data_IF_936006696336
#
_entry.id   IF_936006696336
#
_cell.length_a   1.000
_cell.length_b   1.000
_cell.length_c   1.000
_cell.angle_alpha   90.00
_cell.angle_beta   90.00
_cell.angle_gamma   90.00
#
_symmetry.space_group_name_H-M   'P 1'
#
loop_
_entity.id
_entity.type
_entity.pdbx_description
1 polymer ?
#
# COMPACT_ATOMS: atom_id res chain seq x y z
N UNK A 1 -4.23 -3.28 53.70
CA UNK A 1 -4.41 -2.60 52.43
C UNK A 1 -3.17 -2.80 51.98
N UNK A 2 -3.12 -3.73 50.72
CA UNK A 2 -2.19 -3.82 49.70
C UNK A 2 -2.83 -2.80 48.22
N UNK A 3 -2.23 -2.09 48.12
CA UNK A 3 -2.66 -1.04 46.83
C UNK A 3 -2.53 -1.65 45.57
N UNK A 4 -3.52 -2.16 45.18
CA UNK A 4 -3.85 -2.30 43.58
C UNK A 4 -3.40 -1.11 42.79
N UNK A 5 -2.01 -1.39 42.03
CA UNK A 5 -1.73 -0.36 41.36
C UNK A 5 -2.17 -0.66 40.02
N UNK A 6 -3.39 -0.18 39.68
CA UNK A 6 -3.58 -0.42 38.06
C UNK A 6 -2.75 0.48 37.48
N UNK A 7 -1.64 0.34 36.97
CA UNK A 7 -0.39 0.72 35.89
C UNK A 7 -1.30 0.50 34.72
N UNK A 8 -1.60 2.09 34.50
CA UNK A 8 -2.11 2.74 33.17
C UNK A 8 -1.02 2.45 31.77
N UNK A 9 -0.63 1.31 31.29
CA UNK A 9 0.09 0.61 30.16
C UNK A 9 0.21 1.50 29.23
N UNK A 10 1.01 2.64 29.23
CA UNK A 10 1.56 3.67 27.76
C UNK A 10 1.45 2.31 26.96
N UNK A 11 0.77 2.66 25.88
CA UNK A 11 0.58 1.77 24.57
C UNK A 11 1.17 2.74 23.70
N UNK A 12 2.63 2.54 23.53
CA UNK A 12 3.27 3.18 22.71
C UNK A 12 2.89 2.73 21.38
N UNK A 13 2.14 3.76 20.71
CA UNK A 13 2.14 3.73 19.29
C UNK A 13 3.28 4.03 18.21
N UNK A 14 3.27 2.85 17.34
CA UNK A 14 4.69 3.03 16.64
C UNK A 14 4.27 3.43 14.69
N UNK A 15 5.31 3.59 14.10
CA UNK A 15 4.76 4.07 12.70
C UNK A 15 5.75 3.26 11.60
N UNK A 16 5.26 2.81 11.01
CA UNK A 16 5.99 1.54 9.87
C UNK A 16 5.29 1.57 8.61
N UNK A 17 5.88 0.53 7.89
CA UNK A 17 5.60 0.35 6.25
C UNK A 17 4.61 -0.94 6.18
N UNK A 18 3.64 -1.20 5.61
CA UNK A 18 3.33 -2.52 5.22
C UNK A 18 4.08 -3.19 4.63
N UNK A 19 4.54 -4.23 4.61
CA UNK A 19 5.95 -4.93 3.61
C UNK A 19 4.92 -5.88 3.00
N UNK A 20 4.20 -6.21 3.45
CA UNK A 20 3.42 -7.11 2.19
C UNK A 20 1.51 -7.70 2.92
N UNK A 21 0.81 -7.65 2.57
CA UNK A 21 -0.42 -8.45 3.05
C UNK A 21 -1.28 -9.29 1.76
N UNK A 22 -1.95 -10.37 2.13
CA UNK A 22 -2.34 -11.09 1.55
C UNK A 22 -4.22 -11.16 2.10
N UNK A 23 -4.84 -10.39 1.16
CA UNK A 23 -6.05 -9.98 1.12
C UNK A 23 -6.90 -11.55 1.31
N UNK A 24 -6.63 -12.47 0.76
CA UNK A 24 -7.28 -13.97 0.60
C UNK A 24 -7.01 -14.28 1.54
N UNK A 25 -5.78 -13.74 2.28
CA UNK A 25 -5.69 -15.15 3.58
C UNK A 25 -5.65 -14.24 5.00
N UNK A 26 -6.42 -12.75 4.65
CA UNK A 26 -6.29 -11.85 5.77
C UNK A 26 -5.01 -11.12 6.63
N UNK A 27 -3.90 -11.59 6.13
CA UNK A 27 -2.74 -11.29 6.94
C UNK A 27 -1.63 -11.16 6.19
N UNK A 28 -0.51 -10.38 7.22
CA UNK A 28 0.84 -10.02 6.61
C UNK A 28 1.67 -9.22 7.62
N UNK A 29 2.24 -8.64 7.35
CA UNK A 29 4.30 -8.01 7.62
C UNK A 29 4.41 -6.31 7.87
N UNK A 30 4.09 -5.84 8.89
CA UNK A 30 4.69 -4.37 8.70
C UNK A 30 6.02 -3.93 9.42
N UNK A 31 7.14 -2.97 8.95
CA UNK A 31 8.21 -3.18 8.89
C UNK A 31 8.11 -1.86 9.93
N UNK A 32 8.56 -1.38 10.86
CA UNK A 32 8.88 -0.85 11.95
C UNK A 32 9.42 0.45 11.37
N UNK A 33 9.52 1.40 11.32
CA UNK A 33 10.18 2.79 10.83
C UNK A 33 11.66 2.75 11.50
N UNK A 34 11.58 2.47 13.18
CA UNK A 34 12.78 2.48 13.86
C UNK A 34 13.40 1.13 13.19
N UNK A 35 13.32 0.53 12.54
CA UNK A 35 13.86 -1.00 12.20
C UNK A 35 13.48 -1.89 13.27
N UNK A 36 13.98 -3.30 12.90
CA UNK A 36 13.66 -4.16 13.92
C UNK A 36 13.12 -5.50 12.65
N UNK A 37 12.26 -6.42 14.21
CA UNK A 37 11.77 -7.24 13.32
C UNK A 37 10.43 -6.89 12.79
N UNK A 38 10.39 -7.66 11.81
CA UNK A 38 8.69 -7.30 11.05
C UNK A 38 7.75 -8.28 11.80
N UNK A 39 6.77 -7.09 12.08
CA UNK A 39 5.67 -7.17 13.23
C UNK A 39 4.58 -7.78 11.95
N UNK A 40 3.80 -9.24 12.75
CA UNK A 40 2.68 -9.74 12.14
C UNK A 40 1.38 -8.55 12.19
N UNK A 41 0.95 -8.75 11.17
CA UNK A 41 -0.59 -8.18 11.16
C UNK A 41 -1.72 -8.66 10.42
N UNK A 42 -3.04 -8.84 11.20
CA UNK A 42 -3.98 -9.72 10.87
C UNK A 42 -5.44 -8.74 10.59
N UNK A 43 -6.15 -9.00 9.65
CA UNK A 43 -7.03 -7.85 9.34
C UNK A 43 -8.09 -7.97 10.51
N UNK A 44 -8.32 -8.29 11.57
CA UNK A 44 -9.25 -8.22 12.34
C UNK A 44 -8.50 -6.91 13.90
N UNK A 45 -7.06 -7.00 13.11
CA UNK A 45 -6.40 -5.55 14.10
C UNK A 45 -6.56 -4.03 13.88
N UNK A 46 -7.38 -4.03 11.95
CA UNK A 46 -7.26 -3.19 11.43
C UNK A 46 -8.39 -2.04 11.67
N UNK A 47 -7.91 -1.12 11.77
CA UNK A 47 -8.70 0.27 12.17
C UNK A 47 -9.29 0.81 10.95
N UNK A 48 -8.91 0.60 9.67
CA UNK A 48 -8.93 1.07 8.29
C UNK A 48 -9.94 0.05 7.76
N UNK A 49 -10.62 0.11 6.72
CA UNK A 49 -10.80 -0.93 5.56
C UNK A 49 -9.18 -1.56 4.82
N UNK A 50 -9.49 -3.09 4.81
CA UNK A 50 -8.48 -3.94 4.59
C UNK A 50 -7.94 -3.83 2.86
N UNK A 51 -9.24 -2.97 2.55
CA UNK A 51 -8.99 -2.41 0.46
C UNK A 51 -7.79 -1.00 0.75
N UNK A 52 -7.39 -0.86 1.51
CA UNK A 52 -6.30 -0.07 1.59
C UNK A 52 -4.72 -0.29 1.95
N UNK A 53 -4.64 -1.77 2.54
CA UNK A 53 -3.79 -2.62 2.85
C UNK A 53 -2.42 -2.48 1.87
N UNK A 54 -1.87 -1.84 1.24
CA UNK A 54 -0.54 -2.12 -0.21
C UNK A 54 0.80 -2.03 0.60
N UNK A 55 1.13 -3.13 -0.29
CA UNK A 55 2.67 -2.70 0.20
C UNK A 55 3.24 -1.76 0.03
N UNK A 56 3.96 -1.29 0.64
CA UNK A 56 4.32 0.64 1.26
C UNK A 56 3.44 1.80 1.37
N UNK A 57 2.31 1.15 2.00
CA UNK A 57 1.58 1.68 3.09
C UNK A 57 2.20 2.30 3.99
N UNK A 58 1.91 3.12 4.24
CA UNK A 58 2.19 4.01 5.87
C UNK A 58 1.45 3.97 6.47
N UNK A 59 1.58 3.09 8.18
CA UNK A 59 0.54 2.81 9.30
C UNK A 59 1.03 3.41 10.52
N UNK A 60 0.27 3.50 11.42
CA UNK A 60 0.66 4.00 12.70
C UNK A 60 -0.30 2.56 13.43
N UNK A 61 0.46 1.67 14.42
CA UNK A 61 0.12 0.66 15.20
C UNK A 61 0.61 0.20 16.82
N UNK A 62 0.23 -0.26 17.03
CA UNK A 62 0.46 -0.89 18.61
C UNK A 62 1.32 -2.25 18.60
N UNK A 63 2.62 -2.66 19.30
CA UNK A 63 3.00 -3.55 18.81
C UNK A 63 2.55 -4.63 20.21
N UNK A 64 1.95 -5.64 20.21
CA UNK A 64 1.50 -6.46 21.11
C UNK A 64 2.60 -7.76 21.42
N UNK A 65 2.38 -8.74 22.44
CA UNK A 65 3.42 -9.90 21.89
C UNK A 65 2.43 -11.02 21.75
N UNK A 66 2.12 -11.19 20.81
CA UNK A 66 1.40 -12.69 20.10
C UNK A 66 1.92 -14.16 20.32
N UNK A 67 1.13 -15.39 20.03
CA UNK A 67 1.73 -16.95 20.08
C UNK A 67 2.49 -16.84 19.29
N UNK A 68 3.21 -16.34 18.15
CA UNK A 68 3.88 -16.50 16.63
C UNK A 68 4.64 -15.43 16.90
N UNK A 69 5.01 -14.71 18.16
CA UNK A 69 5.83 -13.40 17.84
C UNK A 69 5.06 -11.79 17.83
N UNK A 70 6.00 -10.77 17.64
CA UNK A 70 5.50 -9.28 17.64
C UNK A 70 3.85 -9.49 16.25
N UNK A 71 3.28 -8.62 17.07
CA UNK A 71 1.74 -8.46 16.43
C UNK A 71 1.28 -7.43 16.28
N UNK A 72 1.17 -6.42 15.35
CA UNK A 72 0.31 -5.54 15.38
C UNK A 72 -1.06 -5.50 15.99
N UNK A 73 -1.71 -4.28 16.68
CA UNK A 73 -2.90 -3.51 17.10
C UNK A 73 -3.00 -2.49 16.87
N UNK A 74 -4.21 -2.72 16.60
CA UNK A 74 -4.96 -0.41 16.91
C UNK A 74 -4.42 -0.15 15.34
N UNK A 75 -4.62 -0.75 14.29
CA UNK A 75 -3.96 -0.44 12.83
C UNK A 75 -4.24 0.99 12.35
N UNK A 76 -3.91 1.85 11.85
CA UNK A 76 -4.47 2.91 11.19
C UNK A 76 -3.57 3.94 10.59
N UNK A 77 -4.28 4.73 9.84
CA UNK A 77 -2.97 5.39 8.86
C UNK A 77 -2.64 6.87 10.31
N UNK A 78 -1.34 6.97 9.80
CA UNK A 78 -0.75 8.03 10.45
C UNK A 78 -1.63 9.35 10.65
N UNK A 79 -1.71 10.46 11.56
CA UNK A 79 -2.52 11.20 11.68
C UNK A 79 -1.72 12.78 10.42
N UNK A 80 -2.75 12.94 9.81
CA UNK A 80 -2.73 13.98 8.89
C UNK A 80 -2.63 13.74 7.39
N UNK A 81 -2.88 11.99 7.12
CA UNK A 81 -3.24 12.29 5.88
C UNK A 81 -5.17 11.77 5.85
N UNK A 82 -5.78 12.44 5.31
CA UNK A 82 -6.95 12.58 4.59
C UNK A 82 -7.50 11.19 4.01
N UNK A 83 -8.33 10.70 4.79
CA UNK A 83 -8.81 9.38 4.23
C UNK A 83 -9.60 9.47 3.06
N UNK A 84 -10.04 10.82 2.46
CA UNK A 84 -10.64 10.98 1.10
C UNK A 84 -8.95 11.19 -0.08
N UNK A 85 -8.08 11.21 0.31
CA UNK A 85 -6.77 11.70 -0.44
C UNK A 85 -6.45 10.26 -0.55
N UNK A 86 -6.32 9.55 -0.27
CA UNK A 86 -6.21 8.02 -0.85
C UNK A 86 -7.22 7.64 -2.06
N UNK A 87 -8.35 8.06 -1.92
CA UNK A 87 -9.51 8.37 -2.87
C UNK A 87 -8.69 9.07 -4.14
N UNK A 88 -8.19 9.78 -4.09
CA UNK A 88 -7.68 11.15 -4.90
C UNK A 88 -6.10 10.95 -5.61
N UNK A 89 -5.56 9.59 -5.56
CA UNK A 89 -5.15 9.19 -6.84
C UNK A 89 -5.81 9.22 -8.09
N UNK A 90 -6.08 10.51 -8.92
CA UNK A 90 -6.82 9.99 -10.13
C UNK A 90 -6.90 8.62 -10.62
N UNK A 91 -7.81 7.75 -10.09
CA UNK A 91 -8.32 6.42 -10.78
C UNK A 91 -9.27 6.68 -12.09
N UNK A 92 -8.60 6.71 -12.74
CA UNK A 92 -8.73 7.25 -14.05
C UNK A 92 -9.12 6.05 -14.65
N UNK A 93 -10.85 5.37 -15.14
CA UNK A 93 -10.98 4.80 -15.57
C UNK A 93 -11.28 3.17 -15.17
N UNK A 94 -11.41 2.52 -13.73
CA UNK A 94 -11.98 1.64 -13.16
C UNK A 94 -13.56 1.66 -13.98
N UNK A 95 -13.65 0.64 -15.25
CA UNK A 95 -15.35 0.21 -15.51
C UNK A 95 -15.27 -0.67 -14.73
N UNK A 96 -16.99 -0.22 -13.83
CA UNK A 96 -16.98 -1.25 -12.98
C UNK A 96 -18.07 -2.43 -13.56
N UNK A 97 -17.34 -4.19 -13.52
CA UNK A 97 -17.99 -5.31 -13.79
C UNK A 97 -19.57 -5.55 -13.20
N UNK A 98 -20.67 -6.24 -13.54
CA UNK A 98 -21.66 -6.39 -13.52
C UNK A 98 -22.14 -7.39 -11.54
N UNK A 99 -20.36 -7.49 -11.56
CA UNK A 99 -19.95 -8.29 -10.38
C UNK A 99 -19.52 -7.45 -8.75
N UNK A 100 -18.79 -6.40 -8.99
CA UNK A 100 -18.71 -5.81 -8.26
C UNK A 100 -17.14 -6.42 -7.29
N UNK A 101 -16.72 -7.13 -7.82
CA UNK A 101 -14.98 -7.52 -8.18
C UNK A 101 -14.34 -6.14 -7.99
N UNK A 102 -13.09 -5.90 -7.24
CA UNK A 102 -11.88 -4.74 -7.39
C UNK A 102 -11.26 -5.72 -8.26
N UNK A 103 -11.42 -5.89 -9.70
CA UNK A 103 -10.50 -6.72 -10.41
C UNK A 103 -8.56 -5.89 -10.07
N UNK A 104 -7.62 -5.94 -9.97
CA UNK A 104 -6.50 -5.68 -9.91
C UNK A 104 -6.13 -5.41 -11.43
N UNK A 105 -6.22 -4.07 -11.82
CA UNK A 105 -6.92 -3.16 -13.12
C UNK A 105 -5.72 -3.78 -14.46
N UNK A 106 -5.37 -4.75 -15.13
CA UNK A 106 -4.78 -5.12 -16.09
C UNK A 106 -4.84 -3.92 -16.71
N UNK A 107 -3.82 -2.92 -16.92
CA UNK A 107 -3.78 -2.12 -18.06
C UNK A 107 -4.04 -2.19 -18.98
N UNK A 108 -4.81 -1.75 -20.13
CA UNK A 108 -4.35 -1.99 -21.54
C UNK A 108 -2.83 -1.27 -21.90
N UNK A 109 -2.12 -1.73 -22.84
CA UNK A 109 -0.78 -1.05 -23.42
C UNK A 109 -0.82 0.27 -23.39
N UNK A 110 -2.46 0.92 -24.44
CA UNK A 110 -2.20 2.18 -24.75
C UNK A 110 -2.34 2.94 -23.44
N UNK A 111 -3.15 2.70 -22.28
CA UNK A 111 -3.03 3.01 -21.20
C UNK A 111 -2.18 3.18 -20.09
N UNK A 112 -0.54 2.19 -20.12
CA UNK A 112 0.06 2.39 -19.37
C UNK A 112 1.38 3.50 -20.68
N UNK A 113 0.35 3.12 -21.20
CA UNK A 113 1.91 4.15 -22.37
C UNK A 113 1.55 5.16 -22.42
N UNK A 114 0.21 6.01 -22.20
CA UNK A 114 0.04 7.28 -22.00
C UNK A 114 0.49 8.01 -20.61
N UNK A 115 -0.04 7.13 -19.40
CA UNK A 115 0.32 7.18 -17.77
C UNK A 115 2.18 7.42 -18.12
N UNK A 116 2.69 6.99 -18.66
CA UNK A 116 4.34 6.93 -18.94
C UNK A 116 4.57 8.11 -19.18
N UNK A 117 3.77 8.48 -20.36
CA UNK A 117 4.45 9.66 -20.87
C UNK A 117 4.23 10.98 -20.37
N UNK A 118 2.95 10.85 -19.42
CA UNK A 118 2.83 12.17 -18.69
C UNK A 118 3.70 12.08 -17.54
N UNK A 119 4.05 11.13 -17.07
CA UNK A 119 5.26 11.32 -15.78
C UNK A 119 6.27 11.52 -16.05
N UNK A 120 6.57 11.13 -17.39
CA UNK A 120 8.21 11.02 -17.28
C UNK A 120 8.52 12.98 -18.43
N UNK A 121 7.05 13.24 -18.89
CA UNK A 121 6.98 15.07 -19.41
C UNK A 121 7.26 15.71 -17.85
N UNK A 122 6.05 15.46 -16.86
CA UNK A 122 6.38 15.79 -15.33
C UNK A 122 7.34 16.38 -14.63
N UNK A 123 8.10 14.82 -14.71
CA UNK A 123 9.31 14.65 -13.57
C UNK A 123 10.75 14.84 -14.14
N UNK A 124 10.74 14.93 -16.00
CA UNK A 124 11.98 15.43 -16.43
C UNK A 124 11.96 15.81 -17.80
N UNK A 125 11.56 17.83 -17.71
CA UNK A 125 11.06 18.07 -19.13
C UNK A 125 12.04 18.46 -19.54
N UNK A 126 13.43 17.80 -19.07
CA UNK A 126 14.76 18.03 -20.03
C UNK A 126 14.69 17.10 -21.26
N UNK A 127 13.96 15.76 -21.14
CA UNK A 127 13.91 14.72 -21.60
C UNK A 127 13.44 14.39 -23.48
N UNK A 128 14.33 14.42 -24.05
CA UNK A 128 13.82 14.77 -25.44
C UNK A 128 12.93 13.81 -25.82
N UNK A 129 11.74 14.31 -26.76
CA UNK A 129 10.79 13.38 -27.50
C UNK A 129 11.34 12.21 -27.69
N UNK A 130 12.55 11.67 -28.51
CA UNK A 130 12.94 10.34 -28.54
C UNK A 130 13.33 9.39 -27.40
N UNK A 131 13.52 10.30 -26.28
CA UNK A 131 13.80 9.43 -25.56
C UNK A 131 12.81 8.84 -24.29
N UNK A 132 11.62 9.87 -24.66
CA UNK A 132 10.70 9.34 -24.00
C UNK A 132 9.88 8.30 -24.67
N UNK A 133 10.20 8.26 -25.74
CA UNK A 133 9.69 7.01 -26.35
C UNK A 133 10.18 6.05 -26.63
N UNK A 134 11.68 6.09 -26.32
CA UNK A 134 12.24 4.63 -26.06
C UNK A 134 12.24 4.12 -24.77
N UNK A 135 12.17 5.17 -23.73
CA UNK A 135 11.85 4.59 -22.10
C UNK A 135 10.51 4.29 -22.13
N UNK A 136 9.25 4.62 -22.97
CA UNK A 136 8.06 4.00 -23.08
C UNK A 136 7.83 2.97 -23.93
N UNK A 137 8.65 2.68 -24.77
CA UNK A 137 8.78 1.01 -25.22
C UNK A 137 9.28 0.29 -24.12
N UNK A 138 10.43 0.78 -23.78
CA UNK A 138 10.81 -0.47 -22.94
C UNK A 138 10.29 -0.60 -21.46
N UNK A 139 9.12 0.17 -21.55
CA UNK A 139 8.56 0.08 -19.75
C UNK A 139 7.46 -1.07 -20.39
N UNK A 140 6.34 -0.58 -21.68
CA UNK A 140 5.47 -1.35 -21.94
C UNK A 140 6.17 -2.48 -22.13
N UNK A 141 7.35 -2.92 -22.72
CA UNK A 141 7.40 -4.21 -23.27
C UNK A 141 7.89 -5.25 -21.94
N UNK A 142 8.30 -4.51 -20.87
CA UNK A 142 8.99 -5.05 -19.50
C UNK A 142 7.11 -5.22 -19.03
N UNK A 143 6.80 -4.62 -18.91
CA UNK A 143 5.41 -4.89 -18.48
C UNK A 143 4.55 -6.40 -19.00
N UNK A 144 4.53 -6.21 -20.26
CA UNK A 144 3.90 -7.17 -20.95
C UNK A 144 4.47 -8.52 -20.24
N UNK A 145 6.02 -8.81 -20.33
CA UNK A 145 6.75 -9.66 -20.06
C UNK A 145 6.41 -10.17 -18.30
N UNK A 146 5.78 -9.31 -17.66
CA UNK A 146 5.21 -9.35 -15.91
C UNK A 146 4.12 -9.24 -16.29
N UNK A 147 2.97 -9.45 -16.66
CA UNK A 147 1.62 -9.85 -16.78
C UNK A 147 1.19 -8.38 -16.25
N UNK A 148 1.46 -7.03 -16.85
CA UNK A 148 0.89 -5.49 -16.16
C UNK A 148 0.26 -5.32 -17.30
N UNK A 149 -0.04 -5.91 -18.47
CA UNK A 149 -0.53 -5.77 -19.29
C UNK A 149 -0.68 -6.68 -20.70
N UNK A 150 -2.35 -6.07 -20.79
CA UNK A 150 -2.99 -6.86 -21.93
C UNK A 150 -2.67 -6.71 -23.51
N UNK A 151 -2.44 -8.27 -23.57
CA UNK A 151 -1.90 -8.16 -24.85
C UNK A 151 -2.77 -8.05 -26.12
#
# INVERSE_FOLDING_TARGET
MVSKFCGSVEVAVVAGRVVRFDNVRGYGFIAPAHGGEDVFLHVNDLMIPEEYLRSGLQVEFEIEEGDRGLRATSVRLPEGVDHKSLKSVPVQHGTVGDDGEPLCDVFSQEELSREITELLLAAAPTLTAEQILLIRRRVVEFGRGHGWVEG
#
